data_IF_416113845217
#
_entry.id   IF_416113845217
#
_cell.length_a   1.000
_cell.length_b   1.000
_cell.length_c   1.000
_cell.angle_alpha   90.00
_cell.angle_beta   90.00
_cell.angle_gamma   90.00
#
_symmetry.space_group_name_H-M   'P 1'
#
loop_
_entity.id
_entity.type
_entity.pdbx_description
1 polymer ?
#
# COMPACT_ATOMS: atom_id res chain seq x y z
N UNK A 1 -15.75 -30.57 -19.35
CA UNK A 1 -16.10 -29.10 -18.39
C UNK A 1 -14.72 -28.83 -18.10
N UNK A 2 -13.63 -29.40 -17.82
CA UNK A 2 -12.35 -28.82 -17.38
C UNK A 2 -11.57 -28.27 -18.98
N UNK A 3 -12.19 -28.33 -20.13
CA UNK A 3 -11.54 -27.69 -21.24
C UNK A 3 -12.28 -26.26 -21.69
N UNK A 4 -13.43 -26.52 -21.06
CA UNK A 4 -14.47 -25.07 -21.12
C UNK A 4 -13.83 -24.08 -20.29
N UNK A 5 -13.39 -24.66 -18.77
CA UNK A 5 -12.91 -23.35 -17.82
C UNK A 5 -11.67 -23.28 -18.52
N UNK A 6 -10.88 -23.50 -18.97
CA UNK A 6 -9.36 -23.45 -19.66
C UNK A 6 -9.65 -22.25 -20.75
N UNK A 7 -10.58 -22.40 -21.91
CA UNK A 7 -10.93 -21.25 -23.09
C UNK A 7 -11.86 -20.16 -22.44
N UNK A 8 -12.43 -20.51 -21.50
CA UNK A 8 -12.81 -18.77 -20.36
C UNK A 8 -12.08 -18.24 -19.95
N UNK A 9 -11.03 -18.67 -19.19
CA UNK A 9 -9.98 -17.93 -18.46
C UNK A 9 -8.65 -17.01 -19.67
N UNK A 10 -8.45 -17.89 -20.48
CA UNK A 10 -7.95 -17.25 -21.73
C UNK A 10 -8.73 -15.92 -22.39
N UNK A 11 -9.98 -16.24 -22.94
CA UNK A 11 -10.86 -15.32 -23.06
C UNK A 11 -10.88 -13.75 -22.29
N UNK A 12 -10.88 -14.27 -20.89
CA UNK A 12 -10.76 -13.08 -20.21
C UNK A 12 -9.61 -12.39 -19.91
N UNK A 13 -8.37 -12.70 -20.14
CA UNK A 13 -7.15 -12.81 -20.35
C UNK A 13 -6.66 -11.87 -21.19
N UNK A 14 -7.41 -12.04 -22.85
CA UNK A 14 -6.99 -11.42 -23.82
C UNK A 14 -8.27 -9.99 -23.75
N UNK A 15 -9.16 -10.50 -23.58
CA UNK A 15 -10.18 -8.98 -23.03
C UNK A 15 -9.65 -8.42 -22.17
N UNK A 16 -8.97 -8.61 -20.76
CA UNK A 16 -8.57 -7.81 -20.41
C UNK A 16 -6.81 -6.69 -20.45
N UNK A 17 -6.31 -7.74 -21.53
CA UNK A 17 -5.62 -6.62 -22.42
C UNK A 17 -5.72 -6.00 -23.33
N UNK A 18 -6.73 -6.37 -24.07
CA UNK A 18 -7.31 -5.21 -24.80
C UNK A 18 -7.52 -4.24 -24.57
N UNK A 19 -8.70 -4.02 -23.38
CA UNK A 19 -8.74 -2.52 -22.20
C UNK A 19 -7.80 -2.21 -21.78
N UNK A 20 -6.21 -2.77 -21.47
CA UNK A 20 -5.02 -2.50 -20.97
C UNK A 20 -4.58 -1.31 -22.00
N UNK A 21 -4.72 -1.69 -23.70
CA UNK A 21 -3.55 -1.29 -24.29
C UNK A 21 -4.35 -0.13 -24.80
N UNK A 22 -5.79 0.18 -24.35
CA UNK A 22 -6.85 1.22 -25.14
C UNK A 22 -6.11 2.69 -23.80
N UNK A 23 -6.16 2.21 -22.93
CA UNK A 23 -6.31 2.97 -21.74
C UNK A 23 -4.56 3.54 -21.53
N UNK A 24 -3.33 2.92 -21.40
CA UNK A 24 -2.38 3.11 -21.44
C UNK A 24 -1.19 3.48 -22.59
N UNK A 25 -1.94 3.98 -23.73
CA UNK A 25 -1.15 4.62 -25.06
C UNK A 25 -0.75 5.90 -24.65
N UNK A 26 -1.61 6.53 -24.04
CA UNK A 26 -1.46 8.08 -23.53
C UNK A 26 -0.15 8.35 -22.13
N UNK A 27 -0.30 7.61 -21.64
CA UNK A 27 0.97 7.42 -20.23
C UNK A 27 2.38 6.94 -20.86
N UNK A 28 2.25 6.01 -21.58
CA UNK A 28 3.52 5.99 -22.28
C UNK A 28 4.29 6.73 -22.84
N UNK A 29 3.69 7.62 -23.95
CA UNK A 29 3.64 8.90 -24.44
C UNK A 29 4.55 10.27 -23.38
N UNK A 30 3.76 10.26 -22.84
CA UNK A 30 4.24 11.46 -21.64
C UNK A 30 5.41 10.91 -20.70
N UNK A 31 5.26 9.44 -20.24
CA UNK A 31 6.32 8.97 -19.84
C UNK A 31 7.97 8.97 -20.64
N UNK A 32 7.85 8.66 -22.02
CA UNK A 32 8.98 8.99 -22.66
C UNK A 32 9.22 10.74 -22.92
N UNK A 33 8.12 11.47 -22.80
CA UNK A 33 8.62 12.67 -22.62
C UNK A 33 9.39 13.15 -21.65
N UNK A 34 8.79 12.92 -20.26
CA UNK A 34 9.51 13.24 -19.05
C UNK A 34 10.90 12.59 -18.69
N UNK A 35 11.14 11.58 -19.28
CA UNK A 35 12.54 10.93 -19.38
C UNK A 35 13.49 11.52 -20.07
N UNK A 36 12.87 11.96 -21.60
CA UNK A 36 13.85 12.97 -22.22
C UNK A 36 13.79 14.07 -21.87
N UNK A 37 13.14 14.63 -21.28
CA UNK A 37 13.50 16.08 -20.29
C UNK A 37 14.51 16.25 -19.16
N UNK A 38 14.82 14.90 -18.36
CA UNK A 38 15.56 14.68 -17.13
C UNK A 38 17.00 14.45 -18.25
N UNK A 39 16.98 13.58 -19.05
CA UNK A 39 18.14 13.24 -20.11
C UNK A 39 18.98 14.69 -20.61
N UNK A 40 17.89 15.52 -21.08
CA UNK A 40 18.24 16.57 -21.42
C UNK A 40 19.16 17.29 -20.90
N UNK A 41 18.55 18.07 -19.26
CA UNK A 41 19.02 18.29 -18.20
C UNK A 41 20.56 17.77 -17.57
N UNK A 42 20.51 16.25 -17.79
CA UNK A 42 21.72 15.95 -17.31
C UNK A 42 22.58 15.82 -18.53
N UNK A 43 22.83 15.93 -20.29
CA UNK A 43 23.49 16.49 -21.11
C UNK A 43 23.88 18.06 -20.75
N UNK A 44 23.50 19.01 -20.48
CA UNK A 44 24.48 20.46 -19.93
C UNK A 44 25.36 19.88 -19.07
N UNK A 45 25.14 19.43 -18.27
CA UNK A 45 25.85 19.48 -16.87
C UNK A 45 27.55 18.08 -16.82
N UNK A 46 27.90 17.04 -17.91
CA UNK A 46 28.83 16.42 -18.18
C UNK A 46 29.18 16.37 -18.86
N UNK A 47 30.29 17.05 -19.56
CA UNK A 47 31.16 16.69 -20.58
C UNK A 47 32.29 15.53 -20.10
N UNK A 48 32.14 14.28 -20.77
CA UNK A 48 33.40 13.34 -20.84
C UNK A 48 32.77 11.88 -20.36
N UNK A 49 32.83 11.35 -21.38
CA UNK A 49 32.94 9.73 -21.63
C UNK A 49 32.80 9.10 -20.07
N UNK A 50 31.86 8.13 -20.23
CA UNK A 50 31.66 6.04 -19.96
C UNK A 50 30.13 6.15 -20.23
N UNK A 51 30.06 5.34 -21.24
CA UNK A 51 28.39 4.72 -22.12
C UNK A 51 28.88 3.44 -21.85
N UNK A 52 27.84 3.28 -21.46
CA UNK A 52 26.40 2.30 -21.28
C UNK A 52 26.43 1.07 -19.89
N UNK A 53 27.05 1.41 -19.02
CA UNK A 53 26.75 0.68 -17.47
C UNK A 53 25.72 1.89 -16.54
N UNK A 54 26.04 3.31 -17.24
CA UNK A 54 25.52 3.95 -16.33
C UNK A 54 23.89 4.25 -16.84
N UNK A 55 23.18 4.00 -17.71
CA UNK A 55 21.80 4.42 -18.06
C UNK A 55 21.05 3.42 -17.43
N UNK A 56 21.18 1.83 -17.49
CA UNK A 56 20.69 0.94 -16.53
C UNK A 56 20.37 1.31 -15.61
N UNK A 57 21.62 1.64 -14.43
CA UNK A 57 21.54 1.95 -13.44
C UNK A 57 20.21 3.05 -12.59
N UNK A 58 20.73 4.13 -13.93
CA UNK A 58 19.95 5.33 -13.67
C UNK A 58 18.88 5.62 -13.80
N UNK A 59 18.06 4.44 -14.48
CA UNK A 59 16.61 4.19 -15.18
C UNK A 59 16.08 3.14 -14.02
N UNK A 60 17.17 2.22 -13.34
CA UNK A 60 16.84 1.34 -12.10
C UNK A 60 16.41 2.41 -11.07
N UNK A 61 17.40 3.15 -10.61
CA UNK A 61 17.67 4.41 -9.45
C UNK A 61 16.27 4.85 -9.80
N UNK A 62 15.69 5.94 -10.67
CA UNK A 62 15.32 6.77 -10.83
C UNK A 62 13.60 6.43 -10.77
N UNK A 63 13.88 4.85 -10.89
CA UNK A 63 12.12 3.74 -11.34
C UNK A 63 12.05 3.40 -9.55
N UNK A 64 13.51 2.95 -8.82
CA UNK A 64 12.82 2.72 -7.82
C UNK A 64 12.79 3.89 -6.58
N UNK A 65 13.34 5.09 -6.86
CA UNK A 65 12.61 6.42 -6.22
C UNK A 65 11.75 6.67 -6.47
N UNK A 66 10.88 6.55 -7.75
CA UNK A 66 9.27 7.09 -8.45
C UNK A 66 8.05 6.12 -7.17
N UNK A 67 8.25 5.15 -7.07
CA UNK A 67 7.77 4.08 -6.61
C UNK A 67 7.46 4.21 -4.87
N UNK A 68 9.26 4.09 -4.57
CA UNK A 68 9.03 4.08 -2.91
C UNK A 68 8.60 5.88 -2.28
N UNK A 69 8.25 6.76 -2.99
CA UNK A 69 7.52 7.78 -2.68
C UNK A 69 6.01 7.85 -2.61
N UNK A 70 5.11 6.92 -3.59
CA UNK A 70 4.08 6.93 -3.67
C UNK A 70 3.27 6.11 -2.41
N UNK A 71 2.81 7.00 -1.64
CA UNK A 71 2.03 6.36 -0.39
C UNK A 71 0.92 5.91 -1.09
N UNK A 72 0.09 5.20 -0.16
CA UNK A 72 -1.25 4.65 -0.16
C UNK A 72 -1.94 4.74 1.34
N UNK A 73 -2.96 4.55 1.21
CA UNK A 73 -4.10 4.50 2.49
C UNK A 73 -4.92 3.37 2.68
N UNK A 74 -4.99 2.68 3.49
CA UNK A 74 -5.52 1.06 3.17
C UNK A 74 -6.77 1.77 4.52
N UNK A 75 -7.96 1.53 4.28
CA UNK A 75 -9.10 1.67 5.19
C UNK A 75 -9.08 -0.45 6.15
N UNK A 76 -8.03 -0.09 7.24
CA UNK A 76 -8.68 -1.33 7.85
C UNK A 76 -10.37 -1.96 8.35
N UNK A 77 -11.14 -3.10 8.43
CA UNK A 77 -12.00 -3.26 8.32
C UNK A 77 -12.19 -3.83 9.38
N UNK A 78 -13.44 -3.68 10.53
CA UNK A 78 -13.12 -4.29 11.42
C UNK A 78 -14.39 -5.94 11.36
N UNK A 79 -15.28 -6.47 12.24
CA UNK A 79 -15.80 -7.63 12.46
C UNK A 79 -15.19 -8.71 11.30
N UNK A 80 -14.28 -9.37 11.08
CA UNK A 80 -13.84 -10.08 9.98
C UNK A 80 -13.93 -9.68 8.45
N UNK A 81 -13.60 -8.39 8.55
CA UNK A 81 -14.28 -7.37 7.14
C UNK A 81 -15.49 -6.90 7.02
N UNK A 82 -16.56 -7.27 7.59
CA UNK A 82 -18.01 -7.32 7.26
C UNK A 82 -18.22 -5.73 7.82
N UNK A 83 -17.14 -4.75 8.05
CA UNK A 83 -17.51 -3.42 8.35
C UNK A 83 -16.66 -2.59 8.15
N UNK A 84 -17.32 -1.58 7.92
CA UNK A 84 -15.97 -0.14 7.61
C UNK A 84 -15.74 0.61 8.66
N UNK A 85 -16.50 0.29 9.44
CA UNK A 85 -16.74 1.51 11.14
C UNK A 85 -16.37 0.50 12.63
N UNK A 86 -15.28 1.27 13.36
CA UNK A 86 -14.90 0.55 14.55
C UNK A 86 -15.99 1.32 15.34
N UNK A 87 -16.23 0.56 16.39
CA UNK A 87 -17.04 1.01 17.56
C UNK A 87 -15.66 1.76 18.74
N UNK A 88 -14.62 0.81 18.79
CA UNK A 88 -13.41 1.42 19.51
C UNK A 88 -12.51 0.63 18.61
N UNK A 89 -11.06 1.30 18.87
CA UNK A 89 -9.94 0.82 18.52
C UNK A 89 -8.94 1.27 19.73
N UNK A 90 -8.26 -0.19 19.77
CA UNK A 90 -6.97 -0.48 20.54
C UNK A 90 -5.65 -1.11 19.82
N UNK A 91 -5.10 -0.06 20.19
CA UNK A 91 -3.60 0.54 19.59
C UNK A 91 -2.56 0.31 20.68
N UNK A 92 -1.89 -0.69 20.22
CA UNK A 92 -0.36 -0.79 20.90
C UNK A 92 0.87 -0.43 19.79
N UNK A 93 2.26 -0.26 20.20
CA UNK A 93 3.29 -0.35 19.08
C UNK A 93 4.48 -0.97 19.99
N UNK A 94 5.43 -1.43 19.36
CA UNK A 94 6.64 -2.20 19.54
C UNK A 94 7.91 -0.83 19.75
N UNK A 95 7.58 0.13 19.15
CA UNK A 95 8.09 1.46 19.61
C UNK A 95 7.09 2.59 20.33
N UNK A 96 7.50 3.74 20.61
CA UNK A 96 7.39 4.97 21.37
C UNK A 96 6.80 5.68 20.12
N UNK A 97 5.57 5.52 20.24
CA UNK A 97 4.93 6.51 19.17
C UNK A 97 3.60 7.51 19.94
N UNK A 98 3.19 8.74 18.89
CA UNK A 98 2.66 9.73 18.87
C UNK A 98 1.10 9.90 18.23
N UNK A 99 0.64 10.50 19.46
CA UNK A 99 -1.33 10.59 18.70
C UNK A 99 -1.14 11.91 18.59
N UNK A 100 -1.26 12.65 17.37
CA UNK A 100 -1.90 14.00 17.00
C UNK A 100 -3.18 14.36 16.22
N UNK A 101 -3.16 15.31 17.18
CA UNK A 101 -5.30 15.77 17.08
C UNK A 101 -4.51 17.80 17.03
N UNK A 102 -4.99 18.03 15.48
CA UNK A 102 -4.32 19.70 15.08
C UNK A 102 -2.97 20.02 16.05
N UNK A 103 -3.01 21.00 17.00
CA UNK A 103 -1.53 21.48 17.70
C UNK A 103 -1.46 20.50 18.88
N UNK A 104 -2.37 19.34 19.08
CA UNK A 104 -2.39 18.70 20.57
C UNK A 104 -1.38 17.77 19.99
N UNK A 105 -0.68 16.67 20.85
CA UNK A 105 0.47 15.95 21.10
C UNK A 105 0.10 14.78 21.87
N UNK A 106 -0.09 13.65 22.13
CA UNK A 106 0.31 12.67 23.17
C UNK A 106 1.35 11.72 23.00
N UNK A 107 2.52 11.53 23.32
CA UNK A 107 3.27 10.81 23.56
C UNK A 107 2.84 9.30 24.35
N UNK A 108 3.01 8.13 23.71
CA UNK A 108 2.75 6.73 24.81
C UNK A 108 3.99 6.08 24.22
N UNK A 109 4.45 5.08 25.15
CA UNK A 109 5.47 4.59 25.22
C UNK A 109 5.14 2.97 24.53
N UNK A 110 6.26 2.03 24.10
CA UNK A 110 6.35 1.29 23.45
C UNK A 110 5.71 0.19 24.20
N UNK A 111 4.55 -0.36 24.48
CA UNK A 111 3.64 -1.46 24.41
C UNK A 111 2.71 -0.98 25.72
N UNK A 112 2.58 0.09 25.72
CA UNK A 112 1.43 0.99 25.96
C UNK A 112 0.38 1.07 24.77
N UNK A 113 -1.15 0.43 25.43
CA UNK A 113 -2.03 -0.19 24.97
C UNK A 113 -3.54 1.59 25.07
N UNK A 114 -3.37 1.73 24.21
CA UNK A 114 -4.43 3.24 23.90
C UNK A 114 -5.34 2.80 23.37
N UNK A 115 -6.87 3.20 24.15
CA UNK A 115 -8.45 2.52 23.72
C UNK A 115 -8.67 4.06 23.00
N UNK A 116 -9.37 4.30 21.94
CA UNK A 116 -9.82 5.12 21.27
C UNK A 116 -11.43 4.67 20.81
N UNK A 117 -12.17 5.92 21.48
CA UNK A 117 -13.48 5.91 21.05
C UNK A 117 -13.61 7.43 20.44
N UNK A 118 -15.71 7.39 19.53
CA UNK A 118 -15.65 8.56 19.26
C UNK A 118 -16.07 9.76 19.96
N UNK A 119 -16.04 9.11 21.87
CA UNK A 119 -15.69 10.06 22.82
C UNK A 119 -14.79 10.26 23.78
N UNK A 120 -13.68 10.11 23.23
CA UNK A 120 -12.32 10.05 23.71
C UNK A 120 -11.67 12.17 23.54
N UNK A 121 -11.32 11.81 24.69
CA UNK A 121 -10.88 13.68 24.60
C UNK A 121 -10.01 13.86 23.79
N UNK A 122 -8.81 13.22 23.16
CA UNK A 122 -7.99 12.90 21.96
C UNK A 122 -8.49 13.76 20.76
N UNK A 123 -10.18 14.08 20.48
CA UNK A 123 -10.41 14.22 19.46
C UNK A 123 -10.73 16.25 19.82
N UNK A 124 -10.41 16.30 20.28
CA UNK A 124 -10.43 17.52 21.22
C UNK A 124 -10.11 18.94 20.25
N UNK A 125 -10.43 19.36 18.92
CA UNK A 125 -9.70 19.61 17.98
C UNK A 125 -10.31 19.37 16.90
N UNK A 126 -9.48 18.59 16.49
CA UNK A 126 -10.15 17.52 14.58
C UNK A 126 -11.05 16.47 15.02
N UNK A 127 -11.96 15.97 14.21
CA UNK A 127 -12.55 14.71 13.83
C UNK A 127 -11.85 13.65 13.35
N UNK A 128 -10.05 13.99 13.18
CA UNK A 128 -8.91 13.00 12.57
C UNK A 128 -7.44 13.41 13.56
N UNK A 129 -7.58 12.01 14.15
CA UNK A 129 -5.94 11.49 15.02
C UNK A 129 -5.18 11.04 13.68
N UNK A 130 -3.83 11.48 13.67
CA UNK A 130 -3.02 11.30 13.12
C UNK A 130 -2.04 10.50 14.10
N UNK A 131 -1.84 9.44 13.95
CA UNK A 131 -0.95 8.09 14.73
C UNK A 131 0.50 7.88 14.08
N UNK A 132 1.95 7.88 14.76
CA UNK A 132 3.02 7.91 14.18
C UNK A 132 3.92 7.31 15.34
N UNK A 133 5.01 6.29 14.51
CA UNK A 133 5.84 6.11 15.22
C UNK A 133 7.45 5.98 14.80
N UNK A 134 8.13 5.98 15.29
CA UNK A 134 9.44 6.20 15.09
C UNK A 134 10.64 4.92 14.87
N UNK A 135 9.82 4.65 13.60
CA UNK A 135 10.38 3.10 12.97
C UNK A 135 9.90 1.82 13.85
N UNK A 136 8.95 1.72 14.81
CA UNK A 136 7.99 0.52 15.48
C UNK A 136 6.51 0.32 14.59
N UNK A 137 6.33 -0.68 14.71
CA UNK A 137 4.95 -1.27 13.86
C UNK A 137 3.80 -0.82 14.98
N UNK A 138 2.81 -1.09 14.72
CA UNK A 138 1.25 -0.94 15.24
C UNK A 138 0.77 -2.19 15.29
N UNK A 139 -0.12 -2.10 16.56
CA UNK A 139 -0.86 -3.48 16.36
C UNK A 139 -2.01 -3.52 17.23
N UNK A 140 -3.59 -4.16 16.59
CA UNK A 140 -4.39 -4.04 16.62
C UNK A 140 -5.05 -5.41 17.52
N UNK A 141 -5.38 -5.40 18.81
CA UNK A 141 -5.27 -6.95 19.16
C UNK A 141 -6.87 -7.32 19.24
N UNK A 142 -7.69 -6.28 18.49
CA UNK A 142 -8.88 -6.53 18.37
C UNK A 142 -9.29 -6.92 16.95
N UNK A 143 -8.49 -7.02 16.26
CA UNK A 143 -8.36 -6.46 14.34
C UNK A 143 -8.14 -8.43 14.18
N UNK A 144 -9.23 -8.65 13.95
CA UNK A 144 -9.68 -10.14 13.81
C UNK A 144 -9.00 -10.40 12.24
N UNK A 145 -8.02 -11.27 11.84
CA UNK A 145 -7.07 -11.36 10.85
C UNK A 145 -6.63 -13.15 10.91
N UNK A 146 -6.12 -13.89 9.72
CA UNK A 146 -5.77 -15.40 9.58
C UNK A 146 -4.56 -15.47 10.29
N UNK A 147 -3.85 -14.84 10.79
CA UNK A 147 -2.91 -14.67 11.49
C UNK A 147 -2.61 -13.89 12.99
N UNK A 148 -2.40 -14.26 13.86
CA UNK A 148 -2.68 -13.37 15.02
C UNK A 148 -0.78 -12.54 15.14
N UNK A 149 -1.08 -11.31 16.16
CA UNK A 149 0.53 -10.46 15.90
C UNK A 149 1.01 -9.50 14.57
N UNK A 150 -0.01 -9.43 13.66
CA UNK A 150 0.34 -9.20 12.61
C UNK A 150 0.84 -7.26 12.49
N UNK A 151 1.90 -7.28 12.87
CA UNK A 151 2.02 -5.94 12.55
C UNK A 151 2.04 -5.00 11.81
N UNK A 152 1.60 -3.61 11.64
CA UNK A 152 1.34 -2.79 10.80
C UNK A 152 2.67 -1.14 10.44
N UNK A 153 3.06 -1.66 9.79
CA UNK A 153 4.09 -0.36 9.16
C UNK A 153 3.13 1.31 8.57
N UNK A 154 4.43 2.06 8.63
CA UNK A 154 4.07 3.34 8.44
C UNK A 154 3.08 3.99 9.53
N UNK A 155 2.03 4.89 9.03
CA UNK A 155 1.21 5.63 9.91
C UNK A 155 -0.30 5.37 9.85
N UNK A 156 -0.98 5.85 11.32
CA UNK A 156 -2.32 5.56 10.98
C UNK A 156 -3.47 7.06 11.04
N UNK A 157 -4.17 6.97 10.30
CA UNK A 157 -5.61 7.83 10.63
C UNK A 157 -6.51 7.52 10.77
N UNK A 158 -7.28 7.59 12.33
CA UNK A 158 -8.55 7.45 12.82
C UNK A 158 -9.42 8.66 12.41
N UNK A 159 -10.14 8.25 12.29
CA UNK A 159 -11.52 9.19 11.46
C UNK A 159 -12.68 9.01 12.33
N UNK A 160 -13.29 9.78 12.99
CA UNK A 160 -14.49 10.42 13.68
C UNK A 160 -15.49 10.47 12.98
N UNK A 161 -16.37 9.81 12.66
CA UNK A 161 -17.64 9.83 12.37
C UNK A 161 -19.02 9.67 12.97
N UNK A 162 -20.45 9.97 12.25
CA UNK A 162 -21.42 9.54 12.73
C UNK A 162 -21.89 8.44 12.91
N UNK A 163 -21.12 7.28 12.40
CA UNK A 163 -21.02 5.92 12.30
C UNK A 163 -20.17 5.18 13.08
N UNK A 164 -19.41 6.06 13.73
CA UNK A 164 -18.29 5.13 14.27
C UNK A 164 -16.71 5.60 13.97
N UNK A 165 -15.82 4.74 14.00
CA UNK A 165 -14.41 5.40 13.52
C UNK A 165 -14.19 4.47 12.39
N UNK A 166 -13.01 5.43 11.14
CA UNK A 166 -12.48 4.69 10.09
C UNK A 166 -11.31 4.70 10.77
N UNK A 167 -10.50 3.61 10.26
CA UNK A 167 -8.95 3.17 10.74
C UNK A 167 -8.59 3.05 9.28
N UNK A 168 -7.55 3.95 9.10
CA UNK A 168 -6.47 4.28 7.94
C UNK A 168 -5.47 3.54 8.10
N UNK A 169 -4.94 3.04 7.38
CA UNK A 169 -3.28 2.58 7.30
C UNK A 169 -2.23 3.57 6.31
N UNK A 170 -1.85 4.43 6.65
CA UNK A 170 -0.76 5.09 5.56
C UNK A 170 0.81 4.71 5.22
N UNK A 171 0.78 4.45 4.28
CA UNK A 171 2.39 3.46 4.36
C UNK A 171 2.46 3.91 3.05
N UNK A 172 3.95 3.59 2.47
CA UNK A 172 4.66 3.51 1.33
C UNK A 172 3.48 2.35 0.19
N UNK A 173 3.65 2.30 -1.02
CA UNK A 173 3.26 1.60 -1.94
C UNK A 173 3.67 0.97 -1.87
N UNK A 174 5.20 0.23 -1.86
CA UNK A 174 6.07 -0.99 -1.66
C UNK A 174 5.71 -1.81 -0.45
N UNK A 175 6.02 -1.23 0.70
CA UNK A 175 5.36 -2.16 1.91
C UNK A 175 3.99 -2.16 2.37
N UNK A 176 2.87 -1.52 1.22
CA UNK A 176 1.69 -2.24 1.52
C UNK A 176 1.74 -3.69 0.24
N UNK A 177 2.63 -3.45 -0.54
CA UNK A 177 2.94 -4.64 -1.36
C UNK A 177 3.72 -6.00 -0.29
N UNK A 178 4.44 -5.83 0.51
CA UNK A 178 4.90 -6.39 1.11
C UNK A 178 4.05 -7.44 1.51
N UNK A 179 2.54 -6.80 2.76
CA UNK A 179 1.63 -7.03 3.22
C UNK A 179 0.71 -7.84 2.46
N UNK A 180 0.33 -7.73 1.03
CA UNK A 180 -0.50 -8.00 0.01
C UNK A 180 -0.24 -9.69 -0.36
N UNK A 181 1.55 -9.08 -0.81
CA UNK A 181 1.94 -9.90 -1.28
C UNK A 181 1.71 -11.77 -1.19
N UNK A 182 2.21 -11.94 0.43
CA UNK A 182 2.05 -13.17 1.31
C UNK A 182 0.50 -13.44 1.20
N UNK A 183 -0.45 -12.15 1.29
CA UNK A 183 -1.43 -12.47 1.73
C UNK A 183 -2.51 -13.23 0.17
N UNK A 184 -2.15 -13.17 -0.62
CA UNK A 184 -2.64 -13.49 -1.89
C UNK A 184 -2.55 -14.51 -2.86
N UNK A 185 -0.47 -14.89 -2.05
CA UNK A 185 0.00 -16.06 -2.89
C UNK A 185 0.97 -16.56 -1.95
N UNK A 186 1.17 -18.00 -1.63
CA UNK A 186 2.27 -18.72 -0.96
C UNK A 186 3.59 -17.94 -1.31
N UNK A 187 4.68 -17.82 -0.37
CA UNK A 187 5.70 -18.14 -0.50
C UNK A 187 6.21 -19.05 -0.90
N UNK A 188 5.87 -20.21 -1.30
CA UNK A 188 6.64 -21.53 -2.15
C UNK A 188 6.55 -21.68 -3.59
N UNK A 189 5.50 -20.37 -4.16
CA UNK A 189 5.68 -20.33 -5.13
C UNK A 189 6.62 -19.74 -6.26
N UNK A 190 7.18 -19.73 -7.49
CA UNK A 190 8.35 -19.53 -8.13
C UNK A 190 9.07 -18.22 -7.82
N UNK A 191 10.26 -17.89 -8.03
CA UNK A 191 9.94 -16.48 -7.58
C UNK A 191 9.93 -15.66 -8.68
N UNK A 192 9.71 -16.03 -10.21
CA UNK A 192 9.10 -15.24 -11.17
C UNK A 192 7.39 -15.47 -10.87
N UNK A 193 7.05 -16.25 -10.69
CA UNK A 193 5.16 -16.00 -10.42
C UNK A 193 5.09 -14.94 -9.29
N UNK A 194 5.90 -14.86 -8.16
CA UNK A 194 5.66 -13.72 -7.19
C UNK A 194 6.42 -12.30 -7.88
N UNK A 195 7.33 -12.21 -8.69
CA UNK A 195 6.81 -10.75 -9.47
C UNK A 195 5.92 -10.39 -10.04
N UNK A 196 5.73 -11.74 -10.91
CA UNK A 196 4.36 -11.18 -11.64
C UNK A 196 3.26 -10.79 -10.99
N UNK A 197 3.11 -11.52 -9.95
CA UNK A 197 2.12 -11.03 -8.88
C UNK A 197 2.46 -9.82 -8.23
N UNK A 198 3.26 -9.12 -7.98
CA UNK A 198 4.02 -8.23 -7.01
C UNK A 198 3.21 -6.64 -8.40
N UNK A 199 4.05 -6.99 -10.21
CA UNK A 199 3.65 -5.89 -10.65
C UNK A 199 2.09 -6.16 -10.97
N UNK A 200 1.22 -6.94 -10.98
CA UNK A 200 0.26 -7.11 -10.76
C UNK A 200 -0.76 -5.99 -9.88
N UNK A 201 -0.19 -6.91 -8.59
CA UNK A 201 -0.75 -6.01 -7.51
C UNK A 201 -0.69 -4.53 -7.40
N UNK A 202 0.82 -4.16 -8.10
CA UNK A 202 0.98 -2.54 -7.61
C UNK A 202 0.47 -1.72 -8.97
N UNK A 203 -0.17 -2.17 -9.85
CA UNK A 203 -1.09 -1.82 -10.76
C UNK A 203 -2.07 -1.25 -10.29
N UNK A 204 -2.78 -2.90 -10.26
CA UNK A 204 -3.95 -2.87 -9.25
C UNK A 204 -4.40 -1.44 -8.40
N UNK A 205 -3.20 -1.46 -7.38
CA UNK A 205 -3.18 -0.63 -6.23
C UNK A 205 -3.53 0.41 -6.78
N UNK A 206 -2.41 1.21 -7.63
CA UNK A 206 -2.54 2.77 -7.97
C UNK A 206 -4.25 2.89 -9.02
N UNK A 207 -4.26 1.97 -9.53
CA UNK A 207 -6.06 2.34 -10.36
C UNK A 207 -7.01 2.47 -9.26
N UNK A 208 -6.91 1.74 -7.68
CA UNK A 208 -8.09 1.63 -7.46
C UNK A 208 -7.90 3.47 -6.43
N UNK A 209 -6.39 3.89 -6.20
CA UNK A 209 -6.04 5.42 -5.72
C UNK A 209 -6.71 6.40 -6.71
N UNK A 210 -6.31 5.85 -8.38
CA UNK A 210 -6.66 6.90 -9.24
C UNK A 210 -8.16 6.74 -9.47
N UNK A 211 -8.94 5.82 -8.86
CA UNK A 211 -10.41 6.02 -8.89
C UNK A 211 -11.63 6.41 -8.19
N UNK A 212 -10.57 6.34 -7.24
CA UNK A 212 -11.19 7.11 -5.99
C UNK A 212 -12.24 6.42 -5.30
N UNK A 213 -12.33 5.28 -5.12
CA UNK A 213 -13.60 4.61 -4.59
C UNK A 213 -13.70 4.33 -3.51
N UNK A 214 -12.62 4.47 -2.66
CA UNK A 214 -12.63 4.44 -1.03
C UNK A 214 -12.71 6.06 -0.68
N UNK A 215 -12.75 7.04 -1.36
CA UNK A 215 -12.59 8.66 -1.35
C UNK A 215 -13.66 8.85 -0.01
N UNK A 216 -14.69 8.40 0.07
CA UNK A 216 -15.74 8.73 1.33
C UNK A 216 -14.93 7.94 2.56
N UNK A 217 -14.35 7.06 2.46
CA UNK A 217 -13.59 6.39 4.05
C UNK A 217 -12.20 7.17 4.08
N UNK A 218 -11.88 8.36 3.03
CA UNK A 218 -10.32 8.66 3.07
C UNK A 218 -9.50 7.64 3.04
N UNK A 219 -10.06 6.70 1.94
CA UNK A 219 -9.14 5.51 1.77
C UNK A 219 -8.72 5.79 -0.17
N UNK A 220 -7.81 4.79 -0.28
CA UNK A 220 -7.62 4.60 -1.78
C UNK A 220 -8.17 3.24 -1.67
N UNK A 221 -8.17 2.11 -1.02
CA UNK A 221 -9.03 0.71 -1.06
C UNK A 221 -9.34 0.38 0.51
N UNK A 222 -9.77 -0.41 0.68
CA UNK A 222 -9.61 -1.20 1.62
C UNK A 222 -8.87 -3.01 2.24
N UNK A 223 -9.02 -3.48 2.88
CA UNK A 223 -7.95 -4.69 3.22
C UNK A 223 -8.53 -5.97 3.12
N UNK A 224 -9.38 -5.64 2.61
CA UNK A 224 -10.74 -7.29 2.16
C UNK A 224 -10.56 -7.55 0.83
N UNK A 225 -11.20 -9.06 0.50
CA UNK A 225 -11.00 -9.26 -1.04
C UNK A 225 -12.19 -8.49 -2.13
N UNK A 226 -12.49 -7.75 -1.17
CA UNK A 226 -13.36 -6.44 -2.34
C UNK A 226 -12.36 -5.81 -3.09
N UNK A 227 -10.78 -5.81 -2.48
CA UNK A 227 -10.00 -5.27 -3.28
C UNK A 227 -8.94 -6.26 -3.50
N UNK A 228 -7.72 -5.90 -2.28
CA UNK A 228 -6.76 -6.97 -2.53
C UNK A 228 -6.61 -7.33 -0.97
N UNK A 229 -6.25 -8.62 -0.72
CA UNK A 229 -6.20 -8.83 1.42
C UNK A 229 -4.59 -8.31 1.39
N UNK A 230 -4.30 -7.42 2.20
CA UNK A 230 -3.99 -6.61 2.91
C UNK A 230 -3.50 -7.20 4.61
N UNK A 231 -2.63 -7.70 4.84
CA UNK A 231 -1.76 -7.79 6.09
C UNK A 231 -2.49 -9.21 7.07
N UNK A 232 -3.08 -10.07 5.76
CA UNK A 232 -4.03 -11.12 6.36
C UNK A 232 -3.20 -11.95 7.06
N UNK A 233 -1.64 -12.45 6.55
CA UNK A 233 -0.18 -13.22 7.16
C UNK A 233 0.96 -12.31 7.16
N UNK A 234 2.04 -13.14 7.66
CA UNK A 234 3.12 -12.17 8.06
C UNK A 234 3.91 -12.42 6.57
N UNK A 235 4.44 -11.10 6.56
CA UNK A 235 5.52 -11.34 5.48
C UNK A 235 6.49 -12.49 5.37
N UNK A 236 6.84 -12.55 3.99
CA UNK A 236 8.25 -13.19 3.80
C UNK A 236 9.65 -12.74 3.64
N UNK A 237 10.65 -13.79 3.35
CA UNK A 237 11.85 -13.08 2.89
C UNK A 237 11.45 -13.06 1.08
N UNK A 238 10.95 -14.76 0.30
CA UNK A 238 10.81 -14.50 -0.75
C UNK A 238 9.74 -13.37 -1.86
N UNK A 239 8.58 -13.20 -0.46
CA UNK A 239 7.53 -12.25 -1.27
C UNK A 239 8.10 -10.87 -0.87
N UNK A 240 9.12 -10.82 0.44
CA UNK A 240 9.50 -8.92 0.45
C UNK A 240 10.46 -8.77 -0.77
N UNK A 241 11.34 -9.91 -1.57
CA UNK A 241 12.14 -9.73 -2.36
C UNK A 241 11.72 -10.02 -3.70
N UNK A 242 10.31 -10.15 -3.94
CA UNK A 242 10.05 -10.40 -4.90
C UNK A 242 9.33 -8.89 -5.57
N UNK A 243 8.85 -8.21 -4.71
CA UNK A 243 8.59 -6.87 -4.40
C UNK A 243 9.24 -6.12 -5.09
N UNK A 244 10.42 -6.27 -3.86
CA UNK A 244 11.45 -5.07 -4.14
C UNK A 244 12.35 -5.63 -5.65
N UNK A 245 12.05 -6.41 -5.90
CA UNK A 245 13.25 -6.84 -7.36
C UNK A 245 12.10 -6.41 -8.59
N UNK A 246 10.98 -6.03 -8.02
CA UNK A 246 9.79 -5.51 -9.35
C UNK A 246 9.85 -3.91 -9.09
N UNK A 247 10.35 -3.14 -7.90
CA UNK A 247 9.69 -2.06 -7.82
C UNK A 247 9.90 -1.03 -8.75
N UNK A 248 9.07 0.09 -9.40
CA UNK A 248 8.74 0.80 -9.71
C UNK A 248 8.17 0.35 -10.89
N UNK A 249 8.00 -1.17 -11.65
CA UNK A 249 7.64 -1.63 -12.70
C UNK A 249 6.62 -1.72 -12.67
#
# INVERSE_FOLDING_TARGET
MKKIIILCGLLLLTFFWGILELKYGSHTENRKKLITVLQQENMDQTGTGIQEDTETHKENVVQTALGSEREIRVLLKSDGYASEYHSDICITSDGDYEIRNGENNSLCRAGEEIRITSQSDLFAKEDVLQVSSDGGMFYFPELERAEEDIGYEGSLEIRKTDQGLLLVNVLSLEDYLCGVLPSEMSASFPTEALKAQAICARTYAIQQQESGRAKDYGADLDDSTSYQVYNNRCHGEETDQAVKETAGL
#
